data_IF_480518171841
#
_entry.id   IF_480518171841
#
_cell.length_a   1.000
_cell.length_b   1.000
_cell.length_c   1.000
_cell.angle_alpha   90.00
_cell.angle_beta   90.00
_cell.angle_gamma   90.00
#
_symmetry.space_group_name_H-M   'P 1'
#
loop_
_entity.id
_entity.type
_entity.pdbx_description
1 polymer ?
#
# COMPACT_ATOMS: atom_id res chain seq x y z
N UNK A 1 16.55 -18.73 -5.77
CA UNK A 1 16.29 -18.87 -6.87
C UNK A 1 14.92 -19.84 -7.48
N UNK A 2 13.87 -19.38 -7.45
CA UNK A 2 12.74 -19.72 -8.45
C UNK A 2 13.26 -19.97 -9.66
N UNK A 3 13.38 -21.15 -10.26
CA UNK A 3 13.79 -21.69 -11.93
C UNK A 3 12.35 -21.49 -12.13
N UNK A 4 12.30 -20.05 -13.00
CA UNK A 4 10.62 -19.78 -13.96
C UNK A 4 11.11 -20.66 -15.17
N UNK A 5 11.65 -21.79 -15.88
CA UNK A 5 11.72 -22.44 -16.51
C UNK A 5 10.45 -22.72 -17.04
N UNK A 6 9.15 -22.52 -16.05
CA UNK A 6 7.83 -23.76 -16.44
C UNK A 6 6.80 -22.88 -16.30
N UNK A 7 6.95 -21.23 -16.34
CA UNK A 7 5.81 -20.13 -16.60
C UNK A 7 5.85 -19.77 -18.05
N UNK A 8 6.06 -20.81 -18.89
CA UNK A 8 5.54 -19.72 -20.41
C UNK A 8 4.63 -19.76 -20.57
N UNK A 9 3.85 -18.52 -20.59
CA UNK A 9 2.52 -17.74 -21.43
C UNK A 9 1.99 -17.65 -20.11
N UNK A 10 2.16 -16.46 -19.73
CA UNK A 10 1.68 -15.18 -19.51
C UNK A 10 2.45 -13.94 -20.07
N UNK A 11 2.10 -13.68 -21.48
CA UNK A 11 2.59 -12.57 -22.06
C UNK A 11 2.06 -11.18 -21.24
N UNK A 12 2.26 -10.42 -20.48
CA UNK A 12 1.46 -9.10 -20.08
C UNK A 12 2.06 -8.22 -20.71
N UNK A 13 1.28 -7.94 -21.86
CA UNK A 13 1.99 -6.52 -22.59
C UNK A 13 1.49 -5.45 -21.53
N UNK A 14 2.61 -5.28 -20.80
CA UNK A 14 2.30 -3.57 -20.39
C UNK A 14 3.74 -2.67 -19.84
N UNK A 15 3.89 -2.63 -21.03
CA UNK A 15 5.42 -1.61 -21.43
C UNK A 15 5.00 -0.25 -20.64
N UNK A 16 4.93 -0.02 -19.23
CA UNK A 16 4.98 1.83 -18.88
C UNK A 16 5.74 1.69 -18.06
N UNK A 17 6.88 2.19 -18.42
CA UNK A 17 8.49 2.18 -17.83
C UNK A 17 7.59 4.05 -16.87
N UNK A 18 7.31 3.23 -15.44
CA UNK A 18 7.50 4.40 -14.34
C UNK A 18 8.80 4.36 -14.14
N UNK A 19 10.17 5.15 -14.66
CA UNK A 19 10.94 5.97 -14.49
C UNK A 19 10.86 6.93 -12.50
N UNK A 20 10.61 6.13 -11.93
CA UNK A 20 10.74 6.61 -10.47
C UNK A 20 12.62 6.06 -10.23
N UNK A 21 13.05 7.51 -9.91
CA UNK A 21 14.47 7.37 -9.64
C UNK A 21 14.99 7.21 -8.37
N UNK A 22 14.60 5.58 -8.06
CA UNK A 22 14.77 4.80 -7.07
C UNK A 22 16.07 5.03 -6.50
N UNK A 23 16.97 6.11 -7.01
CA UNK A 23 18.83 6.57 -6.75
C UNK A 23 18.70 6.22 -4.54
N UNK A 24 18.10 5.97 -4.13
CA UNK A 24 18.56 5.70 -2.97
C UNK A 24 17.80 4.47 -2.04
N UNK A 25 17.30 3.72 -2.65
CA UNK A 25 16.94 2.06 -1.59
C UNK A 25 18.26 1.06 -2.77
N UNK A 26 19.27 0.79 -1.47
CA UNK A 26 20.62 -0.01 -1.84
C UNK A 26 19.84 -1.10 -2.07
N UNK A 27 20.10 -1.75 -3.48
CA UNK A 27 19.67 -3.32 -3.34
C UNK A 27 20.40 -3.94 -3.21
N UNK A 28 19.74 -5.05 -2.54
CA UNK A 28 21.08 -6.19 -1.38
C UNK A 28 20.68 -7.23 -2.32
N UNK A 29 20.00 -7.39 -3.04
CA UNK A 29 20.29 -8.54 -4.38
C UNK A 29 18.96 -8.25 -5.87
N UNK A 30 18.90 -9.34 -6.81
CA UNK A 30 18.55 -9.03 -7.82
C UNK A 30 16.97 -9.93 -7.20
N UNK A 31 16.64 -10.73 -6.56
CA UNK A 31 15.36 -10.96 -5.47
C UNK A 31 14.25 -10.20 -5.18
N UNK A 32 12.79 -10.65 -6.27
CA UNK A 32 11.78 -9.72 -6.16
C UNK A 32 11.51 -9.75 -4.68
N UNK A 33 11.35 -10.66 -3.80
CA UNK A 33 11.32 -10.47 -2.42
C UNK A 33 12.24 -9.78 -1.56
N UNK A 34 13.42 -9.68 -2.09
CA UNK A 34 14.24 -9.02 -1.11
C UNK A 34 14.17 -7.71 -1.37
N UNK A 35 13.70 -7.09 -2.61
CA UNK A 35 13.20 -5.51 -2.83
C UNK A 35 12.07 -5.03 -2.33
N UNK A 36 11.10 -5.93 -2.24
CA UNK A 36 9.48 -6.33 -1.44
C UNK A 36 10.53 -5.56 0.24
N UNK A 37 10.93 -6.66 0.60
CA UNK A 37 11.17 -6.19 2.18
C UNK A 37 11.96 -5.01 2.37
N UNK A 38 13.05 -4.71 1.15
CA UNK A 38 13.73 -3.12 1.39
C UNK A 38 12.41 -2.40 1.49
N UNK A 39 11.71 -2.10 1.09
CA UNK A 39 10.18 -0.61 1.11
C UNK A 39 9.76 -1.41 2.72
N UNK A 40 8.54 -2.61 2.57
CA UNK A 40 8.03 -3.08 3.53
C UNK A 40 8.45 -3.60 4.43
N UNK A 41 9.68 -3.96 4.26
CA UNK A 41 10.32 -5.37 5.83
C UNK A 41 10.30 -5.42 7.01
N UNK A 42 9.57 -3.40 7.58
CA UNK A 42 9.56 -2.81 8.86
C UNK A 42 8.49 -3.41 9.05
N UNK A 43 7.41 -3.56 10.47
CA UNK A 43 6.24 -4.03 10.89
C UNK A 43 5.23 -2.61 10.54
N UNK A 44 6.03 -1.00 10.46
CA UNK A 44 4.69 -0.21 9.90
C UNK A 44 4.67 0.61 8.85
N UNK A 45 5.32 -0.13 7.92
CA UNK A 45 5.58 0.28 6.62
C UNK A 45 3.80 0.08 5.94
N UNK A 46 3.69 -1.04 6.26
CA UNK A 46 2.61 -2.47 5.71
C UNK A 46 1.40 -1.56 6.20
N UNK A 47 1.17 -0.71 8.13
CA UNK A 47 0.18 -0.66 8.23
C UNK A 47 -0.25 1.21 8.15
N UNK A 48 0.25 1.97 7.82
CA UNK A 48 0.01 3.03 6.66
C UNK A 48 -0.44 2.95 5.50
N UNK A 49 0.49 1.86 5.27
CA UNK A 49 -0.35 1.68 3.42
C UNK A 49 -1.66 1.62 4.00
N UNK A 50 -2.12 0.18 4.95
CA UNK A 50 -3.33 -0.19 5.14
C UNK A 50 -4.53 0.92 5.84
N UNK A 51 -3.84 1.72 6.86
CA UNK A 51 -4.17 3.16 7.05
C UNK A 51 -4.69 3.99 6.17
N UNK A 52 -4.53 4.33 5.22
CA UNK A 52 -4.75 4.85 3.66
C UNK A 52 -5.17 4.49 3.18
N UNK A 53 -5.70 3.14 3.07
CA UNK A 53 -6.14 1.85 2.14
C UNK A 53 -7.59 1.99 2.46
N UNK A 54 -7.81 1.53 3.77
CA UNK A 54 -8.86 1.21 4.24
C UNK A 54 -9.68 2.00 5.51
N UNK A 55 -8.93 2.69 6.34
CA UNK A 55 -9.06 3.40 7.32
C UNK A 55 -9.60 4.61 6.90
N UNK A 56 -9.31 5.13 5.25
CA UNK A 56 -9.27 6.40 5.14
C UNK A 56 -8.58 8.09 5.97
N UNK A 57 -7.33 7.60 6.68
CA UNK A 57 -6.55 8.16 7.11
C UNK A 57 -5.53 9.02 6.48
N UNK A 58 -5.91 10.23 6.20
CA UNK A 58 -5.15 11.33 5.30
C UNK A 58 -4.10 12.54 6.11
N UNK A 59 -3.76 12.65 7.45
CA UNK A 59 -3.31 12.92 7.96
C UNK A 59 -2.31 12.81 9.00
N UNK A 60 -1.17 13.10 9.48
CA UNK A 60 -0.32 12.68 9.68
C UNK A 60 -0.85 12.14 11.49
N UNK A 61 -1.70 13.49 12.19
CA UNK A 61 -2.20 12.97 13.43
C UNK A 61 -3.04 11.57 13.54
N UNK A 62 -3.71 11.77 12.32
CA UNK A 62 -4.64 10.15 12.31
C UNK A 62 -4.53 8.70 12.65
N UNK A 63 -2.33 9.16 11.84
CA UNK A 63 -1.40 7.69 11.63
C UNK A 63 -1.14 7.75 13.38
N UNK A 64 -0.86 8.77 14.01
CA UNK A 64 -1.03 8.29 15.06
C UNK A 64 -2.10 8.06 16.37
N UNK A 65 -3.06 8.14 16.04
CA UNK A 65 -4.10 7.60 16.39
C UNK A 65 -4.47 6.16 16.36
N UNK A 66 -3.93 5.31 15.58
CA UNK A 66 -3.56 4.22 15.05
C UNK A 66 -3.44 3.13 16.56
N UNK A 67 -4.45 2.21 16.85
CA UNK A 67 -4.25 0.85 18.01
C UNK A 67 -3.07 0.64 18.11
N UNK A 68 -2.17 0.33 17.22
CA UNK A 68 -0.87 -0.02 17.17
C UNK A 68 0.12 1.15 17.63
N UNK A 69 -0.06 2.36 17.94
CA UNK A 69 0.25 3.41 18.50
C UNK A 69 2.08 3.29 18.45
N UNK A 70 2.09 3.97 16.88
CA UNK A 70 3.34 4.30 16.07
C UNK A 70 3.68 5.54 16.77
N UNK A 71 5.43 5.67 16.71
CA UNK A 71 5.83 6.65 17.56
C UNK A 71 5.90 7.70 16.62
N UNK A 72 6.07 8.98 16.48
CA UNK A 72 6.36 9.79 15.48
C UNK A 72 6.96 10.23 14.82
N UNK A 73 8.59 9.87 15.83
CA UNK A 73 9.73 9.53 14.60
C UNK A 73 9.70 8.50 13.51
N UNK A 74 9.24 7.54 13.77
CA UNK A 74 8.89 5.99 13.56
C UNK A 74 7.73 6.64 12.05
N UNK A 75 7.02 6.97 12.44
CA UNK A 75 5.84 7.61 11.41
C UNK A 75 7.03 8.68 10.12
N UNK A 76 7.37 9.40 11.05
CA UNK A 76 8.16 10.72 10.14
C UNK A 76 8.70 9.58 8.67
N UNK A 77 9.85 9.24 9.19
CA UNK A 77 10.56 8.04 8.14
C UNK A 77 9.98 7.37 7.36
N UNK A 78 9.00 6.11 7.93
CA UNK A 78 7.68 5.26 7.10
C UNK A 78 7.57 6.48 5.99
N UNK A 79 6.99 7.48 6.74
CA UNK A 79 6.11 8.15 5.79
C UNK A 79 7.44 9.11 4.27
N UNK A 80 8.47 9.11 4.97
CA UNK A 80 9.22 9.24 3.60
C UNK A 80 10.07 8.21 2.85
N UNK A 81 9.94 7.32 3.83
CA UNK A 81 10.57 6.32 2.85
C UNK A 81 9.54 6.00 1.84
N UNK A 82 7.97 5.75 2.16
CA UNK A 82 6.86 5.74 1.33
C UNK A 82 6.65 6.58 -0.12
N UNK A 83 6.85 7.94 0.69
CA UNK A 83 6.97 9.37 -0.58
C UNK A 83 8.55 8.78 -1.75
N UNK A 84 9.42 8.50 -0.78
CA UNK A 84 10.43 9.08 -1.66
C UNK A 84 10.30 7.15 -2.96
N UNK A 85 9.53 6.37 -2.03
CA UNK A 85 9.68 5.22 -3.24
C UNK A 85 8.30 5.08 -4.20
N UNK A 86 7.44 6.79 -4.37
CA UNK A 86 7.18 6.95 -4.94
C UNK A 86 5.39 6.05 -4.67
N UNK A 87 5.19 5.28 -3.67
CA UNK A 87 3.85 4.69 -3.07
C UNK A 87 3.09 5.90 -2.40
N UNK A 88 3.46 6.43 -1.72
CA UNK A 88 2.72 7.89 -1.32
C UNK A 88 2.77 8.96 -2.02
N UNK A 89 1.92 9.96 -1.73
CA UNK A 89 2.36 11.31 -2.17
C UNK A 89 2.07 12.51 -1.58
N UNK A 90 2.65 13.13 -0.76
CA UNK A 90 2.37 14.57 0.28
C UNK A 90 1.74 15.90 -0.41
N UNK A 91 0.91 16.12 -0.35
CA UNK A 91 0.49 17.61 -0.99
C UNK A 91 0.14 18.57 0.14
N UNK A 92 -0.13 19.66 -0.03
CA UNK A 92 -0.63 20.63 1.35
C UNK A 92 -1.92 20.95 1.67
N UNK A 93 -2.74 20.51 2.47
CA UNK A 93 -4.10 20.85 2.79
C UNK A 93 -4.29 22.49 2.25
N UNK A 94 -5.59 22.28 0.94
CA UNK A 94 -6.24 23.62 0.59
C UNK A 94 -6.74 24.18 1.74
N UNK A 95 -7.25 23.62 3.13
CA UNK A 95 -8.20 23.85 3.50
C UNK A 95 -7.40 24.27 5.15
N UNK A 96 -6.33 23.86 4.97
CA UNK A 96 -5.49 24.13 6.08
C UNK A 96 -3.76 24.23 6.16
N UNK A 97 -3.04 25.20 5.14
CA UNK A 97 -1.57 25.04 5.13
C UNK A 97 -0.63 24.97 6.02
N UNK A 98 -1.27 24.34 7.10
CA UNK A 98 0.18 24.02 8.05
C UNK A 98 -0.06 22.28 7.98
N UNK A 99 -1.19 22.20 7.57
CA UNK A 99 -1.44 20.19 7.60
C UNK A 99 -1.06 19.86 6.01
N UNK A 100 -0.58 18.35 5.51
CA UNK A 100 -0.55 17.77 4.57
C UNK A 100 -1.52 16.70 4.97
N UNK A 101 -1.63 16.49 3.38
CA UNK A 101 -2.37 15.35 3.06
C UNK A 101 -1.77 14.62 2.61
N UNK A 102 -1.65 13.21 2.97
CA UNK A 102 -1.06 11.73 2.25
C UNK A 102 -2.00 11.21 1.45
N UNK A 103 -1.60 10.31 0.44
CA UNK A 103 -2.67 9.80 -0.53
C UNK A 103 -1.56 9.18 -1.58
N UNK A 104 -2.16 7.50 -1.34
CA UNK A 104 -1.83 6.45 -2.48
C UNK A 104 -1.66 7.35 -3.69
N UNK A 105 -0.37 7.07 -4.49
CA UNK A 105 -0.01 6.86 -5.55
C UNK A 105 -0.71 5.97 -6.81
N UNK A 106 -0.62 5.93 -8.03
CA UNK A 106 -1.28 4.41 -8.24
C UNK A 106 -0.26 2.98 -8.34
N UNK A 107 1.28 3.43 -7.68
CA UNK A 107 1.93 2.20 -7.35
C UNK A 107 1.23 1.93 -5.95
N UNK A 108 1.14 2.74 -5.22
CA UNK A 108 0.32 2.41 -3.62
C UNK A 108 -0.79 1.71 -3.72
N UNK A 109 -1.41 2.08 -4.88
CA UNK A 109 -2.52 1.37 -5.29
C UNK A 109 -2.72 -0.39 -5.68
N UNK A 110 -1.59 -0.52 -6.24
CA UNK A 110 -1.03 -1.82 -6.79
C UNK A 110 -0.31 -2.43 -5.70
N UNK A 111 0.04 -2.25 -4.28
CA UNK A 111 0.10 -3.28 -3.41
C UNK A 111 -0.92 -3.96 -2.64
N UNK A 112 -2.52 -3.70 -3.06
CA UNK A 112 -3.42 -4.22 -2.59
C UNK A 112 -3.78 -5.70 -2.56
N UNK A 113 -3.58 -6.11 -3.69
CA UNK A 113 -3.22 -7.50 -3.40
C UNK A 113 -2.51 -8.44 -3.14
N UNK A 114 -1.20 -7.78 -2.52
CA UNK A 114 -0.46 -8.26 -1.64
C UNK A 114 -1.30 -7.89 -0.03
N UNK A 115 -1.59 -7.06 0.31
CA UNK A 115 -2.72 -6.86 1.28
C UNK A 115 -3.59 -7.84 1.38
N UNK A 116 -4.46 -8.21 0.40
CA UNK A 116 -5.58 -9.12 0.35
C UNK A 116 -5.08 -10.29 1.03
N UNK A 117 -4.04 -10.70 0.09
CA UNK A 117 -3.56 -12.36 0.24
C UNK A 117 -2.49 -11.79 1.67
N UNK A 118 -2.32 -10.79 2.43
CA UNK A 118 -1.77 -10.62 4.30
C UNK A 118 -3.14 -11.03 4.74
N UNK A 119 -3.83 -10.32 4.90
CA UNK A 119 -5.46 -10.62 5.33
C UNK A 119 -6.36 -11.84 4.82
N UNK A 120 -6.09 -12.28 4.15
CA UNK A 120 -6.38 -13.60 4.35
C UNK A 120 -5.50 -14.81 4.32
N UNK A 121 -4.33 -14.95 4.20
CA UNK A 121 -3.39 -15.48 5.21
C UNK A 121 -3.86 -15.64 6.88
N UNK A 122 -3.56 -14.34 7.48
CA UNK A 122 -4.18 -14.11 8.73
C UNK A 122 -5.15 -14.64 9.02
N UNK A 123 -6.15 -14.59 8.49
CA UNK A 123 -7.46 -14.39 8.89
C UNK A 123 -7.55 -16.42 9.17
N UNK A 124 -6.42 -17.37 7.86
CA UNK A 124 -6.50 -18.86 7.96
C UNK A 124 -6.13 -19.34 9.44
N UNK A 125 -4.91 -18.20 9.89
CA UNK A 125 -3.83 -19.12 10.89
C UNK A 125 -3.98 -18.22 12.49
N UNK A 126 -4.98 -17.03 12.19
CA UNK A 126 -5.39 -16.57 13.87
C UNK A 126 -6.97 -15.91 13.53
N UNK A 127 -7.50 -16.85 14.33
CA UNK A 127 -8.87 -16.76 14.82
C UNK A 127 -8.92 -15.36 15.56
N UNK A 128 -8.18 -14.65 15.85
CA UNK A 128 -8.36 -13.50 16.67
C UNK A 128 -8.33 -12.53 15.95
N UNK A 129 -8.38 -12.44 14.97
CA UNK A 129 -7.87 -11.43 13.50
C UNK A 129 -9.33 -10.95 13.61
N UNK A 130 -9.37 -9.06 13.91
CA UNK A 130 -10.35 -8.29 13.43
C UNK A 130 -11.36 -8.35 11.93
N UNK A 131 -10.82 -9.29 11.26
CA UNK A 131 -10.83 -9.11 9.54
C UNK A 131 -12.62 -9.63 9.55
N UNK A 132 -13.49 -9.09 8.74
CA UNK A 132 -15.21 -8.74 8.76
C UNK A 132 -15.18 -10.44 7.70
N UNK A 133 -15.55 -11.32 8.01
CA UNK A 133 -16.44 -12.66 7.53
C UNK A 133 -16.49 -12.34 6.13
N UNK A 134 -17.36 -11.19 6.15
CA UNK A 134 -17.77 -10.49 4.79
C UNK A 134 -16.82 -10.57 3.92
N UNK A 135 -16.00 -9.95 4.04
CA UNK A 135 -14.63 -9.69 3.26
C UNK A 135 -13.77 -10.68 3.43
N UNK A 136 -13.39 -11.45 4.09
CA UNK A 136 -13.27 -12.81 3.95
C UNK A 136 -13.86 -13.61 2.45
N UNK A 137 -14.54 -14.16 2.74
CA UNK A 137 -16.13 -14.90 1.80
C UNK A 137 -15.84 -13.96 0.60
N UNK A 138 -15.85 -12.73 0.31
CA UNK A 138 -15.65 -12.40 -0.83
C UNK A 138 -14.11 -12.27 -1.84
N UNK A 139 -13.37 -12.33 -0.99
CA UNK A 139 -12.17 -12.09 -1.09
C UNK A 139 -11.75 -13.36 -2.11
N UNK A 140 -12.53 -14.17 -1.21
CA UNK A 140 -12.39 -16.08 -1.74
C UNK A 140 -13.20 -16.22 -3.19
N UNK A 141 -14.65 -15.83 -2.82
CA UNK A 141 -15.75 -16.20 -4.20
C UNK A 141 -15.29 -15.00 -5.63
N UNK A 142 -14.64 -14.07 -5.03
CA UNK A 142 -14.50 -13.20 -6.12
C UNK A 142 -13.01 -11.93 -6.03
N UNK A 143 -12.06 -12.47 -6.12
CA UNK A 143 -11.25 -11.98 -6.17
C UNK A 143 -10.54 -10.61 -6.38
N UNK A 144 -10.72 -10.80 -7.63
CA UNK A 144 -10.39 -10.03 -8.95
C UNK A 144 -11.49 -8.53 -8.83
N UNK A 145 -12.87 -8.76 -8.41
CA UNK A 145 -13.60 -8.27 -8.70
C UNK A 145 -13.59 -7.45 -7.37
N UNK A 146 -13.66 -7.51 -6.17
CA UNK A 146 -12.84 -6.84 -4.95
C UNK A 146 -11.58 -6.08 -5.11
N UNK A 147 -10.63 -6.64 -5.38
CA UNK A 147 -9.86 -5.37 -5.91
C UNK A 147 -10.04 -4.09 -6.64
N UNK A 148 -10.54 -4.97 -7.62
CA UNK A 148 -10.70 -3.98 -8.81
C UNK A 148 -12.17 -2.84 -8.17
N UNK A 149 -13.23 -2.98 -7.27
CA UNK A 149 -14.16 -2.17 -6.53
C UNK A 149 -13.37 -1.07 -5.20
N UNK A 150 -12.22 -2.13 -4.77
CA UNK A 150 -12.01 -1.27 -3.77
C UNK A 150 -10.68 0.02 -4.71
N UNK A 151 -9.91 -0.51 -5.62
CA UNK A 151 -9.22 0.17 -6.42
C UNK A 151 -9.90 1.62 -6.91
N UNK A 152 -11.08 1.13 -7.58
CA UNK A 152 -12.20 2.30 -8.02
C UNK A 152 -12.51 3.44 -7.19
N UNK A 153 -13.00 2.68 -5.81
CA UNK A 153 -13.39 3.90 -4.73
C UNK A 153 -12.25 4.47 -4.05
N UNK A 154 -10.86 4.14 -3.97
CA UNK A 154 -9.35 4.68 -4.03
C UNK A 154 -9.36 6.05 -4.88
N UNK A 155 -9.50 5.55 -5.95
CA UNK A 155 -9.55 6.86 -7.12
C UNK A 155 -10.98 7.84 -7.33
N UNK A 156 -11.76 7.74 -6.87
CA UNK A 156 -12.70 8.52 -7.00
C UNK A 156 -12.52 9.50 -6.04
N UNK A 157 -11.78 9.05 -4.55
CA UNK A 157 -11.73 9.55 -3.39
C UNK A 157 -10.28 10.72 -3.82
N UNK A 158 -9.71 10.19 -4.87
CA UNK A 158 -8.39 11.17 -5.16
C UNK A 158 -8.76 12.24 -5.99
N UNK A 159 -10.05 12.06 -6.81
CA UNK A 159 -10.18 13.15 -7.38
C UNK A 159 -11.18 14.39 -6.80
N UNK A 160 -11.39 14.10 -5.83
CA UNK A 160 -12.61 15.09 -4.40
C UNK A 160 -10.82 16.32 -4.10
N UNK A 161 -9.62 15.79 -4.31
CA UNK A 161 -8.53 16.66 -3.63
C UNK A 161 -7.97 17.19 -4.57
N UNK A 162 -8.50 16.95 -6.17
CA UNK A 162 -7.18 17.30 -7.29
C UNK A 162 -8.39 19.39 -6.78
N UNK A 163 -7.24 20.24 -6.67
CA UNK A 163 -7.76 21.87 -7.03
C UNK A 163 -8.26 21.75 -9.16
N UNK A 164 -9.44 22.43 -8.62
CA UNK A 164 -10.09 22.57 -9.82
C UNK A 164 -9.27 24.41 -10.32
#
# INVERSE_FOLDING_TARGET
CFDLSSISHIACNMQVCYHVDMKRVKRRSSCPISFALDIFGDKWTLLIVRDLMFKNKMHYGDFLKSEEKIATNILADRLNVLERTGIVKKIRDSKNKTRYIYSLTKKGINTMPMLVEIVLWSAKYDSKTATPKKFVARAKSNRRELIKQIGSALKRNKDFFQPK
#
